data_IF_415015955596
#
_entry.id   IF_415015955596
#
_cell.length_a   1.000
_cell.length_b   1.000
_cell.length_c   1.000
_cell.angle_alpha   90.00
_cell.angle_beta   90.00
_cell.angle_gamma   90.00
#
_symmetry.space_group_name_H-M   'P 1'
#
loop_
_entity.id
_entity.type
_entity.pdbx_description
1 polymer ?
#
# COMPACT_ATOMS: atom_id res chain seq x y z
N UNK A 1 -49.66 6.40 -18.32
CA UNK A 1 -49.00 7.70 -17.72
C UNK A 1 -48.54 7.35 -17.05
N UNK A 2 -47.56 6.51 -16.65
CA UNK A 2 -46.66 5.21 -15.06
C UNK A 2 -45.54 5.34 -15.68
N UNK A 3 -44.91 4.60 -17.33
CA UNK A 3 -44.00 4.88 -17.01
C UNK A 3 -42.79 5.48 -17.39
N UNK A 4 -43.37 6.85 -18.01
CA UNK A 4 -42.05 7.92 -18.14
C UNK A 4 -41.54 8.51 -16.79
N UNK A 5 -42.38 8.41 -16.28
CA UNK A 5 -41.34 8.76 -14.87
C UNK A 5 -40.38 7.45 -14.08
N UNK A 6 -39.96 6.50 -14.84
CA UNK A 6 -39.58 5.17 -14.10
C UNK A 6 -38.21 5.76 -14.88
N UNK A 7 -38.42 5.85 -16.02
CA UNK A 7 -37.00 6.46 -17.12
C UNK A 7 -36.20 7.20 -16.81
N UNK A 8 -37.39 8.60 -16.61
CA UNK A 8 -36.44 10.20 -16.02
C UNK A 8 -36.03 9.82 -14.66
N UNK A 9 -36.38 8.64 -13.82
CA UNK A 9 -35.53 8.37 -12.59
C UNK A 9 -34.33 7.98 -12.77
N UNK A 10 -34.31 7.24 -13.96
CA UNK A 10 -33.22 6.37 -14.15
C UNK A 10 -31.81 6.75 -14.70
N UNK A 11 -31.92 8.39 -15.04
CA UNK A 11 -31.13 8.49 -15.98
C UNK A 11 -30.57 10.29 -14.95
N UNK A 12 -31.18 10.07 -13.89
CA UNK A 12 -30.63 10.51 -12.40
C UNK A 12 -29.81 10.66 -11.91
N UNK A 13 -29.08 9.03 -11.76
CA UNK A 13 -28.09 9.10 -10.54
C UNK A 13 -26.85 8.14 -11.18
N UNK A 14 -26.35 8.08 -11.97
CA UNK A 14 -24.86 7.93 -12.44
C UNK A 14 -24.05 8.87 -11.37
N UNK A 15 -23.97 8.40 -10.62
CA UNK A 15 -23.02 9.27 -9.28
C UNK A 15 -21.74 9.37 -9.75
N UNK A 16 -21.94 11.06 -9.36
CA UNK A 16 -20.60 11.34 -10.64
C UNK A 16 -19.15 10.84 -9.65
N UNK A 17 -19.05 10.05 -8.76
CA UNK A 17 -18.40 9.46 -8.23
C UNK A 17 -17.16 8.20 -9.57
N UNK A 18 -18.29 7.38 -10.40
CA UNK A 18 -17.82 6.67 -11.27
C UNK A 18 -16.99 8.22 -12.16
N UNK A 19 -17.46 8.78 -12.89
CA UNK A 19 -16.64 9.76 -13.71
C UNK A 19 -15.29 10.09 -13.04
N UNK A 20 -15.10 10.59 -11.95
CA UNK A 20 -13.56 10.64 -10.64
C UNK A 20 -12.79 9.18 -11.46
N UNK A 21 -13.57 8.39 -11.61
CA UNK A 21 -12.38 6.94 -11.13
C UNK A 21 -11.58 6.60 -12.51
N UNK A 22 -12.95 7.34 -13.66
CA UNK A 22 -12.40 6.31 -15.11
C UNK A 22 -10.78 7.72 -15.74
N UNK A 23 -10.77 8.62 -15.67
CA UNK A 23 -9.85 9.33 -16.60
C UNK A 23 -8.90 10.38 -15.95
N UNK A 24 -8.55 9.72 -14.29
CA UNK A 24 -7.85 10.58 -13.25
C UNK A 24 -5.95 10.31 -13.34
N UNK A 25 -5.08 11.11 -14.29
CA UNK A 25 -3.82 10.69 -14.39
C UNK A 25 -3.39 11.22 -13.23
N UNK A 26 -4.21 11.96 -12.42
CA UNK A 26 -3.70 12.52 -10.89
C UNK A 26 -3.39 11.35 -10.19
N UNK A 27 -4.18 9.85 -10.40
CA UNK A 27 -3.85 8.70 -9.69
C UNK A 27 -2.67 7.95 -9.83
N UNK A 28 -2.46 7.85 -11.43
CA UNK A 28 -1.39 7.35 -12.25
C UNK A 28 0.14 7.75 -11.98
N UNK A 29 0.37 8.98 -11.82
CA UNK A 29 1.53 10.00 -11.68
C UNK A 29 1.90 9.62 -10.73
N UNK A 30 1.31 9.77 -9.12
CA UNK A 30 1.88 9.25 -7.87
C UNK A 30 2.11 7.89 -7.90
N UNK A 31 1.64 7.07 -8.56
CA UNK A 31 1.74 5.60 -8.09
C UNK A 31 2.83 4.82 -9.16
N UNK A 32 2.92 5.84 -10.59
CA UNK A 32 3.95 5.42 -11.17
C UNK A 32 5.12 6.41 -10.78
N UNK A 33 5.45 7.28 -10.05
CA UNK A 33 6.57 8.13 -9.28
C UNK A 33 6.97 7.06 -8.28
N UNK A 34 6.25 6.62 -7.29
CA UNK A 34 6.64 5.33 -6.39
C UNK A 34 6.66 4.57 -7.36
N UNK A 35 6.76 3.76 -8.05
CA UNK A 35 7.26 2.66 -8.41
C UNK A 35 8.74 2.58 -9.42
N UNK A 36 8.91 4.09 -9.91
CA UNK A 36 10.22 4.32 -10.08
C UNK A 36 11.04 4.87 -9.09
N UNK A 37 10.49 5.57 -7.67
CA UNK A 37 11.15 5.66 -6.55
C UNK A 37 11.64 4.79 -6.15
N UNK A 38 10.93 3.51 -5.88
CA UNK A 38 11.09 1.90 -5.46
C UNK A 38 12.56 1.09 -6.58
N UNK A 39 12.24 1.06 -7.59
CA UNK A 39 13.28 1.13 -8.57
C UNK A 39 14.56 1.51 -8.97
N UNK A 40 14.58 3.34 -8.84
CA UNK A 40 15.49 3.92 -8.23
C UNK A 40 16.54 3.51 -6.93
N UNK A 41 16.12 2.79 -6.06
CA UNK A 41 16.65 3.08 -4.84
C UNK A 41 17.37 1.37 -4.92
N UNK A 42 16.59 0.63 -5.67
CA UNK A 42 16.84 -1.05 -5.74
C UNK A 42 18.59 -0.57 -6.73
N UNK A 43 18.41 -0.09 -7.89
CA UNK A 43 19.41 0.25 -8.50
C UNK A 43 20.93 0.52 -7.74
N UNK A 44 20.33 1.73 -7.07
CA UNK A 44 21.73 2.45 -6.11
C UNK A 44 21.70 1.43 -5.16
N UNK A 45 20.69 0.54 -4.43
CA UNK A 45 21.29 -0.29 -3.52
C UNK A 45 22.45 -1.29 -4.12
N UNK A 46 21.99 -1.90 -4.66
CA UNK A 46 22.51 -3.01 -5.86
C UNK A 46 24.36 -1.96 -6.58
N UNK A 47 24.40 -0.92 -6.97
CA UNK A 47 25.28 -0.31 -7.41
C UNK A 47 26.51 -0.58 -5.77
N UNK A 48 25.91 -0.26 -4.76
CA UNK A 48 26.74 0.01 -3.23
C UNK A 48 26.94 -1.73 -2.83
N UNK A 49 26.60 -2.69 -3.04
CA UNK A 49 26.73 -3.95 -2.75
C UNK A 49 27.99 -4.18 -2.93
N UNK A 50 28.88 -4.69 -1.53
CA UNK A 50 30.59 -4.63 -1.42
C UNK A 50 30.44 -6.03 -1.22
N UNK A 51 31.46 -6.63 -2.22
CA UNK A 51 31.39 -7.72 -2.90
C UNK A 51 32.59 -8.17 -1.46
N UNK A 52 31.93 -8.34 -0.08
CA UNK A 52 32.79 -9.54 0.74
C UNK A 52 32.25 -10.72 0.92
N UNK A 53 32.77 -11.45 2.19
CA UNK A 53 32.31 -12.55 1.62
C UNK A 53 30.74 -13.07 2.40
N UNK A 54 30.43 -13.92 1.54
CA UNK A 54 28.75 -13.78 1.47
C UNK A 54 27.92 -14.40 2.61
N UNK A 55 29.10 -15.58 3.58
CA UNK A 55 28.18 -15.89 4.57
C UNK A 55 28.12 -14.91 5.73
N UNK A 56 29.14 -13.33 5.55
CA UNK A 56 28.94 -12.75 6.95
C UNK A 56 28.28 -11.38 6.54
N UNK A 57 27.78 -11.16 4.92
CA UNK A 57 26.53 -10.34 4.54
C UNK A 57 25.37 -10.79 4.83
N UNK A 58 25.05 -11.77 4.36
CA UNK A 58 23.87 -12.97 3.87
C UNK A 58 23.20 -13.10 5.44
N UNK A 59 24.05 -13.51 6.68
CA UNK A 59 23.98 -13.62 7.72
C UNK A 59 23.51 -12.93 8.95
N UNK A 60 24.49 -11.74 8.80
CA UNK A 60 24.67 -10.58 10.07
C UNK A 60 24.77 -9.29 9.33
N UNK A 61 24.28 -9.33 8.15
CA UNK A 61 24.33 -7.88 7.44
C UNK A 61 25.69 -6.71 7.56
N UNK A 62 26.77 -8.03 7.82
CA UNK A 62 28.15 -7.06 7.94
C UNK A 62 28.18 -5.94 9.42
N UNK A 63 27.20 -6.54 10.17
CA UNK A 63 27.21 -5.86 11.30
C UNK A 63 27.05 -4.01 11.27
N UNK A 64 26.02 -4.06 10.05
CA UNK A 64 26.39 -2.47 9.45
C UNK A 64 25.04 -1.71 9.87
N UNK A 65 23.62 -2.84 10.01
CA UNK A 65 22.60 -1.80 10.17
C UNK A 65 22.23 -1.69 11.79
N UNK A 66 22.02 -0.34 12.12
CA UNK A 66 21.88 -0.56 13.61
C UNK A 66 20.71 -0.53 13.47
N UNK A 67 20.82 -0.75 15.36
CA UNK A 67 18.52 -1.36 15.63
C UNK A 67 17.59 -0.77 15.26
N UNK A 68 17.59 0.49 14.93
CA UNK A 68 16.61 1.31 13.93
C UNK A 68 16.17 0.91 12.85
N UNK A 69 16.94 0.25 12.22
CA UNK A 69 17.38 0.16 10.48
C UNK A 69 15.76 -1.14 10.68
N UNK A 70 16.76 -2.18 11.31
CA UNK A 70 16.12 -3.57 11.78
C UNK A 70 14.78 -3.11 12.27
N UNK A 71 14.18 -2.70 13.19
CA UNK A 71 13.35 -2.54 13.61
C UNK A 71 12.22 -1.88 12.91
N UNK A 72 12.37 -1.05 11.51
CA UNK A 72 11.73 -0.55 10.71
C UNK A 72 11.66 -1.45 9.70
N UNK A 73 12.25 -2.23 9.19
CA UNK A 73 12.31 -3.86 8.45
C UNK A 73 11.49 -4.57 8.86
N UNK A 74 11.28 -4.91 10.42
CA UNK A 74 9.82 -6.29 11.05
C UNK A 74 8.95 -5.23 10.43
N UNK A 75 8.99 -3.85 11.28
CA UNK A 75 7.39 -3.22 10.68
C UNK A 75 6.92 -3.27 9.39
N UNK A 76 7.76 -2.81 8.80
CA UNK A 76 7.49 -2.98 7.16
C UNK A 76 6.89 -4.62 6.78
N UNK A 77 7.79 -5.41 7.29
CA UNK A 77 7.22 -7.23 7.10
C UNK A 77 5.81 -7.49 7.57
N UNK A 78 5.83 -6.73 8.82
CA UNK A 78 4.23 -6.94 9.79
C UNK A 78 3.20 -5.92 8.69
N UNK A 79 3.74 -5.15 8.34
CA UNK A 79 2.94 -4.12 7.54
C UNK A 79 2.32 -4.45 6.39
N UNK A 80 2.28 -5.95 5.45
CA UNK A 80 1.69 -6.26 4.14
C UNK A 80 0.81 -5.77 3.99
N UNK A 81 -0.04 -5.88 2.73
CA UNK A 81 -1.21 -5.25 2.32
C UNK A 81 -2.31 -6.09 2.49
N UNK A 82 -2.07 -7.05 3.39
CA UNK A 82 -3.46 -8.26 3.82
C UNK A 82 -3.40 -7.66 5.25
N UNK A 83 -2.40 -7.20 6.03
CA UNK A 83 -2.75 -6.30 7.30
C UNK A 83 -3.51 -5.04 6.91
N UNK A 84 -2.61 -4.11 5.87
CA UNK A 84 -3.70 -3.09 5.55
C UNK A 84 -4.71 -3.39 5.31
N UNK A 85 -5.81 -4.33 4.65
CA UNK A 85 -7.07 -4.11 4.41
C UNK A 85 -7.69 -4.73 5.42
N UNK A 86 -6.97 -5.77 6.17
CA UNK A 86 -7.83 -6.71 7.06
C UNK A 86 -7.86 -6.14 7.92
N UNK A 87 -7.23 -5.34 8.90
CA UNK A 87 -7.46 -4.56 10.26
C UNK A 87 -8.31 -3.46 10.30
N UNK A 88 -9.00 -2.54 9.24
CA UNK A 88 -9.61 -1.92 8.69
C UNK A 88 -11.39 -2.62 8.78
N UNK A 89 -11.31 -4.22 8.19
CA UNK A 89 -12.38 -4.98 8.19
C UNK A 89 -12.33 -5.42 9.00
N UNK A 90 -12.11 -5.52 10.57
CA UNK A 90 -12.26 -6.30 11.40
C UNK A 90 -12.57 -5.36 12.46
N UNK A 91 -12.10 -4.22 12.51
CA UNK A 91 -12.90 -2.92 12.98
C UNK A 91 -14.13 -2.42 12.76
N UNK A 92 -14.58 -2.22 11.41
CA UNK A 92 -15.64 -2.43 11.09
C UNK A 92 -16.85 -3.82 11.13
N UNK A 93 -16.27 -4.41 11.39
CA UNK A 93 -17.16 -5.87 11.67
C UNK A 93 -17.39 -5.85 13.05
N UNK A 94 -16.18 -5.46 13.73
CA UNK A 94 -16.50 -5.86 15.84
C UNK A 94 -16.58 -4.86 16.18
N UNK A 95 -16.60 -3.92 15.53
CA UNK A 95 -16.02 -2.25 15.98
C UNK A 95 -14.77 -2.23 16.96
N UNK A 96 -14.41 -1.05 17.59
CA UNK A 96 -13.43 -0.43 18.21
C UNK A 96 -12.38 -1.26 18.79
N UNK A 97 -13.26 -2.25 19.97
CA UNK A 97 -13.11 -3.07 20.33
C UNK A 97 -11.75 -4.32 20.11
N UNK A 98 -11.60 -4.53 18.78
CA UNK A 98 -11.19 -5.04 18.18
C UNK A 98 -9.74 -4.44 17.47
N UNK A 99 -9.81 -2.83 17.25
CA UNK A 99 -8.58 -2.05 17.18
C UNK A 99 -7.96 -1.88 18.38
N UNK A 100 -8.25 -1.93 19.62
CA UNK A 100 -7.22 -2.28 20.93
C UNK A 100 -6.97 -3.28 21.01
N UNK A 101 -7.63 -4.03 20.50
CA UNK A 101 -7.31 -5.72 20.90
C UNK A 101 -6.11 -6.74 19.83
N UNK A 102 -5.89 -5.81 18.51
CA UNK A 102 -5.37 -6.45 17.52
C UNK A 102 -3.98 -5.60 17.51
N UNK A 103 -4.05 -4.35 17.89
CA UNK A 103 -2.47 -3.42 18.17
C UNK A 103 -1.86 -3.90 19.18
#
# INVERSE_FOLDING_TARGET
MMSLLAESRSGAAEAAWYHVAQRDYAILVPFGLFMLGVAVITVLSHRHQKVGDFRTEYYVAGRSFGAWVLAMSWVATLASGGSFLGYPSLVYSYGWSMAFWVS
#
